data_IF_807131794014
#
_entry.id   IF_807131794014
#
_cell.length_a   1.000
_cell.length_b   1.000
_cell.length_c   1.000
_cell.angle_alpha   90.00
_cell.angle_beta   90.00
_cell.angle_gamma   90.00
#
_symmetry.space_group_name_H-M   'P 1'
#
loop_
_entity.id
_entity.type
_entity.pdbx_description
1 polymer ?
#
# COMPACT_ATOMS: atom_id res chain seq x y z
N UNK A 1 -3.99 -28.34 -5.56
CA UNK A 1 -3.69 -26.91 -6.02
C UNK A 1 -4.24 -26.59 -7.36
N UNK A 2 -4.52 -25.43 -7.69
CA UNK A 2 -4.83 -25.11 -9.14
C UNK A 2 -3.68 -24.77 -9.92
N UNK A 3 -4.01 -25.19 -11.33
CA UNK A 3 -2.85 -25.29 -12.07
C UNK A 3 -2.17 -23.79 -12.19
N UNK A 4 -2.98 -22.55 -12.39
CA UNK A 4 -2.53 -21.86 -12.25
C UNK A 4 -1.15 -21.00 -11.06
N UNK A 5 -1.82 -22.26 -10.13
CA UNK A 5 -0.76 -21.54 -9.00
C UNK A 5 0.74 -22.24 -9.05
N UNK A 6 0.64 -23.37 -9.29
CA UNK A 6 1.81 -24.31 -10.16
C UNK A 6 2.63 -23.94 -10.94
N UNK A 7 1.88 -23.41 -11.62
CA UNK A 7 2.98 -22.56 -12.77
C UNK A 7 3.58 -21.18 -12.29
N UNK A 8 2.57 -20.29 -11.23
CA UNK A 8 3.86 -19.11 -10.71
C UNK A 8 5.05 -19.69 -9.65
N UNK A 9 4.96 -20.82 -9.02
CA UNK A 9 5.80 -21.47 -8.12
C UNK A 9 6.59 -22.22 -9.21
N UNK A 10 6.56 -22.90 -10.56
CA UNK A 10 7.49 -23.12 -11.01
C UNK A 10 8.45 -21.76 -11.45
N UNK A 11 7.83 -21.12 -12.07
CA UNK A 11 8.56 -19.48 -12.92
C UNK A 11 9.18 -18.89 -11.51
N UNK A 12 8.98 -19.20 -9.93
CA UNK A 12 9.58 -18.68 -9.29
C UNK A 12 11.04 -19.42 -8.84
N UNK A 13 10.58 -20.72 -8.65
CA UNK A 13 12.05 -21.30 -8.87
C UNK A 13 13.15 -21.43 -10.28
N UNK A 14 12.39 -21.49 -11.38
CA UNK A 14 13.28 -20.89 -12.07
C UNK A 14 14.04 -19.61 -12.25
N UNK A 15 13.12 -18.58 -11.37
CA UNK A 15 13.78 -17.33 -11.36
C UNK A 15 15.26 -16.85 -11.17
N UNK A 16 15.80 -16.43 -12.44
CA UNK A 16 17.29 -16.22 -12.39
C UNK A 16 18.36 -17.60 -11.94
N UNK A 17 17.55 -18.92 -12.92
CA UNK A 17 18.59 -19.81 -13.17
C UNK A 17 18.41 -19.72 -14.30
N UNK A 18 19.63 -21.28 -15.03
CA UNK A 18 19.75 -21.74 -15.81
C UNK A 18 18.42 -21.78 -16.81
N UNK A 19 17.53 -22.69 -16.16
CA UNK A 19 15.97 -22.89 -16.65
C UNK A 19 15.37 -21.82 -17.59
N UNK A 20 15.73 -20.55 -16.98
CA UNK A 20 15.43 -19.03 -18.43
C UNK A 20 16.39 -19.29 -18.81
N UNK A 21 17.06 -19.66 -18.88
CA UNK A 21 18.71 -18.53 -19.84
C UNK A 21 19.04 -17.78 -19.52
N UNK A 22 20.20 -17.09 -19.84
CA UNK A 22 20.72 -15.92 -19.74
C UNK A 22 22.01 -15.31 -20.88
N UNK A 23 22.71 -14.62 -20.09
CA UNK A 23 23.69 -13.79 -20.70
C UNK A 23 25.10 -14.17 -20.06
N UNK A 24 26.02 -14.39 -21.05
CA UNK A 24 27.52 -14.97 -20.55
C UNK A 24 28.55 -13.83 -20.97
N UNK A 25 28.75 -12.70 -19.27
CA UNK A 25 29.62 -12.23 -20.14
C UNK A 25 31.30 -12.64 -19.96
N UNK A 26 32.07 -12.34 -20.62
CA UNK A 26 33.84 -12.45 -20.42
C UNK A 26 34.12 -11.24 -20.03
N UNK A 27 35.51 -11.47 -18.80
CA UNK A 27 36.13 -10.51 -18.43
C UNK A 27 37.47 -9.98 -19.09
N UNK A 28 37.91 -9.62 -19.92
CA UNK A 28 39.21 -9.32 -20.75
C UNK A 28 40.40 -9.64 -19.36
N UNK A 29 40.09 -8.97 -18.56
CA UNK A 29 41.32 -8.72 -17.16
C UNK A 29 41.77 -9.36 -16.91
N UNK A 30 40.13 -10.51 -15.94
CA UNK A 30 40.57 -11.82 -15.18
C UNK A 30 40.32 -13.31 -15.68
N UNK A 31 40.05 -12.79 -17.32
CA UNK A 31 39.94 -14.09 -17.71
C UNK A 31 38.85 -14.74 -16.94
N UNK A 32 37.45 -14.38 -16.77
CA UNK A 32 36.60 -15.07 -16.40
C UNK A 32 35.05 -14.70 -16.89
N UNK A 33 34.26 -15.76 -16.41
CA UNK A 33 32.85 -15.48 -17.34
C UNK A 33 32.20 -15.39 -16.11
N UNK A 34 31.65 -14.44 -16.28
CA UNK A 34 29.90 -14.04 -15.55
C UNK A 34 28.71 -14.49 -16.07
N UNK A 35 27.96 -15.17 -15.60
CA UNK A 35 26.59 -15.32 -15.67
C UNK A 35 25.37 -14.44 -15.24
N UNK A 36 24.88 -14.06 -16.15
CA UNK A 36 23.34 -13.25 -15.24
C UNK A 36 22.18 -13.79 -16.31
N UNK A 37 21.26 -14.66 -15.30
CA UNK A 37 20.23 -15.49 -15.64
C UNK A 37 19.13 -14.51 -15.73
N UNK A 38 18.28 -14.60 -16.55
CA UNK A 38 16.86 -13.85 -16.69
C UNK A 38 15.93 -14.37 -15.43
N UNK A 39 15.13 -13.35 -15.01
CA UNK A 39 14.46 -13.05 -14.50
C UNK A 39 12.99 -13.66 -15.08
N UNK A 40 12.15 -14.30 -14.06
CA UNK A 40 10.88 -14.65 -14.61
C UNK A 40 9.51 -13.49 -14.16
N UNK A 41 9.71 -12.36 -13.76
CA UNK A 41 8.81 -10.85 -13.77
C UNK A 41 7.64 -11.56 -13.52
N UNK A 42 7.24 -12.41 -12.53
CA UNK A 42 6.08 -12.93 -12.06
C UNK A 42 5.85 -11.87 -10.78
N UNK A 43 5.13 -11.26 -10.61
CA UNK A 43 4.64 -10.17 -9.25
C UNK A 43 4.25 -10.78 -7.95
N UNK A 44 4.65 -12.06 -8.29
CA UNK A 44 4.66 -13.08 -7.04
C UNK A 44 5.68 -13.31 -6.26
N UNK A 45 7.07 -13.22 -7.51
CA UNK A 45 8.30 -13.85 -6.76
C UNK A 45 8.70 -12.62 -6.20
N UNK A 46 9.77 -13.19 -5.46
CA UNK A 46 9.82 -12.49 -4.20
C UNK A 46 11.26 -11.71 -4.52
N UNK A 47 12.25 -12.36 -5.74
CA UNK A 47 13.49 -12.10 -6.43
C UNK A 47 12.97 -10.50 -7.25
N UNK A 48 12.14 -10.49 -7.85
CA UNK A 48 11.45 -9.71 -8.92
C UNK A 48 10.81 -8.57 -8.17
N UNK A 49 9.96 -9.19 -6.60
CA UNK A 49 9.61 -8.05 -6.58
C UNK A 49 10.03 -7.16 -5.96
N UNK A 50 11.46 -7.66 -5.11
CA UNK A 50 12.52 -6.28 -4.89
C UNK A 50 12.87 -5.55 -5.59
N UNK A 51 13.21 -5.89 -6.66
CA UNK A 51 13.73 -4.98 -7.60
C UNK A 51 12.74 -3.36 -8.44
N UNK A 52 11.51 -3.69 -7.92
CA UNK A 52 10.39 -3.23 -8.35
C UNK A 52 10.18 -2.39 -7.04
N UNK A 53 10.07 -3.09 -5.73
CA UNK A 53 10.44 -2.10 -4.14
C UNK A 53 11.02 -1.52 -4.04
N UNK A 54 12.68 -1.56 -4.57
CA UNK A 54 13.40 -0.35 -4.44
C UNK A 54 13.41 0.61 -5.23
N UNK A 55 13.24 0.16 -6.84
CA UNK A 55 12.66 1.57 -7.63
C UNK A 55 11.96 1.89 -7.07
N UNK A 56 10.29 1.90 -6.76
CA UNK A 56 9.84 2.41 -5.91
C UNK A 56 9.65 3.02 -5.00
N UNK A 57 10.85 2.44 -4.09
CA UNK A 57 11.03 3.36 -2.40
C UNK A 57 11.92 4.35 -3.16
N UNK A 58 12.84 4.54 -4.27
CA UNK A 58 14.05 5.55 -4.37
C UNK A 58 12.99 6.50 -4.91
N UNK A 59 11.79 6.33 -5.63
CA UNK A 59 10.91 7.30 -6.34
C UNK A 59 9.90 7.84 -5.45
N UNK A 60 9.40 6.86 -4.55
CA UNK A 60 8.77 7.69 -2.98
C UNK A 60 9.41 8.97 -2.15
N UNK A 61 10.60 8.55 -1.56
CA UNK A 61 11.64 9.19 -1.01
C UNK A 61 11.81 10.47 -1.98
N UNK A 62 12.05 10.33 -3.02
CA UNK A 62 11.98 11.73 -3.80
C UNK A 62 10.79 12.82 -3.42
N UNK A 63 9.99 12.21 -2.72
CA UNK A 63 8.57 12.70 -3.10
C UNK A 63 8.48 13.15 -1.40
N UNK A 64 9.09 12.69 -0.50
CA UNK A 64 8.81 13.14 0.74
C UNK A 64 9.08 14.44 0.95
N UNK A 65 7.96 15.16 2.05
CA UNK A 65 8.09 15.90 2.59
C UNK A 65 9.08 16.10 3.83
N UNK A 66 9.31 17.23 4.57
CA UNK A 66 10.89 17.39 5.50
C UNK A 66 9.57 17.63 6.77
N UNK A 67 8.76 16.76 6.55
CA UNK A 67 7.77 16.14 8.19
C UNK A 67 7.31 14.94 8.59
N UNK A 68 6.55 15.02 9.83
CA UNK A 68 6.77 13.74 10.75
C UNK A 68 5.55 13.05 9.74
N UNK A 69 5.75 11.98 9.47
CA UNK A 69 4.55 11.17 8.95
C UNK A 69 3.80 10.61 9.93
N UNK A 70 2.68 9.90 9.86
CA UNK A 70 1.72 9.05 10.49
C UNK A 70 1.26 7.78 9.74
N UNK A 71 1.47 6.51 10.02
CA UNK A 71 0.87 5.61 9.83
C UNK A 71 -0.48 5.91 10.42
N UNK A 72 -2.02 5.23 9.33
CA UNK A 72 -2.94 4.58 10.50
C UNK A 72 -3.58 3.34 9.66
N UNK A 73 -4.03 2.58 10.44
CA UNK A 73 -4.76 1.63 9.84
C UNK A 73 -5.91 1.53 9.85
N UNK A 74 -6.69 1.27 8.74
CA UNK A 74 -8.27 1.16 8.53
C UNK A 74 -8.58 -0.25 8.70
N UNK A 75 -9.15 -1.02 9.08
CA UNK A 75 -9.85 -2.53 9.03
C UNK A 75 -11.39 -2.63 8.95
N UNK A 76 -11.74 -3.48 8.14
CA UNK A 76 -13.22 -4.21 8.26
C UNK A 76 -13.23 -5.45 9.18
N UNK A 77 -14.58 -5.27 9.88
CA UNK A 77 -15.06 -6.23 10.40
C UNK A 77 -14.82 -7.53 10.33
N UNK A 78 -14.76 -8.62 10.83
CA UNK A 78 -14.29 -10.34 10.04
C UNK A 78 -15.92 -10.53 9.87
N UNK A 79 -17.05 -10.16 10.33
CA UNK A 79 -18.22 -10.39 9.71
C UNK A 79 -18.71 -9.80 7.87
N UNK A 80 -17.56 -8.97 7.83
CA UNK A 80 -17.81 -8.80 6.42
C UNK A 80 -16.68 -8.93 5.42
N UNK A 81 -15.98 -10.17 6.21
CA UNK A 81 -14.97 -10.97 5.30
C UNK A 81 -15.50 -12.11 4.33
N UNK A 82 -16.97 -12.55 3.75
CA UNK A 82 -17.56 -13.18 2.93
C UNK A 82 -17.78 -12.40 1.97
N UNK A 83 -18.08 -11.28 2.18
CA UNK A 83 -19.02 -10.41 1.72
C UNK A 83 -17.84 -9.53 0.54
N UNK A 84 -16.96 -9.27 1.23
CA UNK A 84 -15.80 -8.68 0.78
C UNK A 84 -15.11 -9.65 -0.25
N UNK A 85 -14.57 -11.04 0.65
CA UNK A 85 -13.96 -11.69 -0.68
C UNK A 85 -14.82 -12.04 -1.92
N UNK A 86 -16.23 -11.99 -1.70
CA UNK A 86 -16.61 -12.45 -3.22
C UNK A 86 -17.07 -11.29 -4.15
N UNK A 87 -16.88 -10.01 -3.69
CA UNK A 87 -17.17 -8.23 -4.21
C UNK A 87 -16.07 -7.73 -3.83
N UNK A 88 -14.83 -8.23 -4.36
CA UNK A 88 -13.40 -7.78 -3.69
C UNK A 88 -13.59 -6.26 -4.62
N UNK A 89 -13.93 -6.19 -6.01
CA UNK A 89 -13.56 -4.74 -6.61
C UNK A 89 -14.15 -3.64 -6.20
N UNK A 90 -15.93 -4.04 -5.44
CA UNK A 90 -16.66 -3.43 -5.16
C UNK A 90 -16.21 -2.91 -3.95
N UNK A 91 -15.65 -3.52 -2.85
CA UNK A 91 -15.81 -3.48 -1.35
C UNK A 91 -14.78 -3.00 -1.49
N UNK A 92 -13.64 -3.17 -2.09
CA UNK A 92 -12.25 -2.35 -1.69
C UNK A 92 -12.46 -0.88 -2.37
N UNK A 93 -12.93 -0.70 -3.48
CA UNK A 93 -13.33 0.46 -4.12
C UNK A 93 -13.92 1.73 -2.59
N UNK A 94 -14.73 0.77 -2.54
CA UNK A 94 -16.04 1.63 -1.13
C UNK A 94 -14.81 1.96 0.17
N UNK A 95 -14.17 0.66 0.08
CA UNK A 95 -13.12 0.71 1.21
C UNK A 95 -11.93 2.05 1.27
N UNK A 96 -11.44 1.99 0.04
CA UNK A 96 -10.67 3.44 0.12
C UNK A 96 -11.19 4.61 0.36
N UNK A 97 -12.30 4.45 -0.47
CA UNK A 97 -13.00 5.93 -0.84
C UNK A 97 -14.00 6.21 0.63
N UNK A 98 -14.33 5.46 1.79
CA UNK A 98 -14.78 5.83 2.69
C UNK A 98 -13.92 6.46 3.62
N UNK A 99 -12.73 5.38 3.83
CA UNK A 99 -11.63 5.64 4.46
C UNK A 99 -10.76 7.31 4.43
N UNK A 100 -10.52 7.54 2.96
CA UNK A 100 -10.24 8.66 2.54
C UNK A 100 -10.71 9.96 2.98
N UNK A 101 -12.42 9.69 2.64
CA UNK A 101 -13.55 10.55 3.18
C UNK A 101 -13.37 10.65 4.45
N UNK A 102 -13.07 9.60 5.70
CA UNK A 102 -13.45 10.19 6.69
C UNK A 102 -11.92 10.97 7.62
N UNK A 103 -10.86 10.60 6.96
CA UNK A 103 -9.28 11.12 7.56
C UNK A 103 -9.44 12.32 7.24
N UNK A 104 -9.97 13.39 5.46
CA UNK A 104 -10.11 14.29 4.96
C UNK A 104 -10.80 15.21 6.35
N UNK A 105 -11.74 14.57 6.47
CA UNK A 105 -13.03 15.19 7.08
C UNK A 105 -12.71 15.40 8.89
N UNK A 106 -11.72 15.02 9.04
CA UNK A 106 -11.58 15.48 10.46
C UNK A 106 -10.29 16.24 10.25
N UNK A 107 -9.14 15.95 9.19
CA UNK A 107 -7.99 16.44 8.75
C UNK A 107 -8.55 18.13 8.89
N UNK A 108 -9.94 18.18 7.54
CA UNK A 108 -9.97 19.79 7.67
C UNK A 108 -10.48 20.47 8.99
N UNK A 109 -10.51 20.24 10.37
CA UNK A 109 -11.16 20.55 11.38
C UNK A 109 -9.93 21.71 11.72
N UNK A 110 -10.04 22.76 12.18
CA UNK A 110 -9.33 23.33 12.79
C UNK A 110 -8.29 23.17 13.86
N UNK A 111 -9.26 22.20 14.72
CA UNK A 111 -8.75 21.49 16.37
C UNK A 111 -7.27 20.64 16.05
N UNK A 112 -7.82 19.64 14.76
CA UNK A 112 -6.63 19.05 14.47
C UNK A 112 -5.53 19.59 13.37
N UNK A 113 -5.57 19.76 12.03
CA UNK A 113 -4.87 20.02 11.05
C UNK A 113 -5.53 21.16 10.76
N UNK A 114 -6.41 21.68 10.46
CA UNK A 114 -7.08 22.64 9.53
C UNK A 114 -6.95 22.83 7.87
N UNK A 115 -7.02 21.64 7.29
CA UNK A 115 -6.21 21.50 5.67
C UNK A 115 -6.68 20.45 5.45
N UNK A 116 -6.07 20.01 4.26
CA UNK A 116 -6.16 19.11 3.14
C UNK A 116 -5.00 18.29 3.29
N UNK A 117 -5.45 17.14 3.73
CA UNK A 117 -3.63 16.02 4.28
C UNK A 117 -3.58 15.27 2.72
N UNK A 118 -2.14 15.18 2.08
CA UNK A 118 -2.28 14.71 1.60
C UNK A 118 -1.30 13.15 2.18
N UNK A 119 -2.32 11.92 1.51
CA UNK A 119 -1.84 10.52 1.82
C UNK A 119 -1.87 9.70 0.86
N UNK A 120 -1.32 8.78 0.76
CA UNK A 120 -1.53 7.59 -0.01
C UNK A 120 -1.30 6.22 1.13
N UNK A 121 -2.42 5.19 0.46
CA UNK A 121 -2.48 3.84 0.96
C UNK A 121 -2.51 2.56 0.47
N UNK A 122 -2.03 1.86 1.20
CA UNK A 122 -2.07 0.27 0.86
C UNK A 122 -2.89 -0.67 1.53
N UNK A 123 -3.48 -1.51 0.47
CA UNK A 123 -4.68 -2.59 0.68
C UNK A 123 -3.48 -3.76 0.93
N UNK A 124 -4.09 -4.51 2.35
CA UNK A 124 -3.39 -5.44 2.56
C UNK A 124 -4.44 -6.78 2.36
N UNK A 125 -4.60 -8.20 2.42
CA UNK A 125 -5.74 -8.67 2.68
C UNK A 125 -5.65 -10.04 3.08
N UNK A 126 -4.52 -10.12 3.90
CA UNK A 126 -3.94 -11.07 5.07
C UNK A 126 -3.89 -10.46 6.62
N UNK A 127 -4.18 -11.47 7.60
CA UNK A 127 -3.51 -11.24 8.92
C UNK A 127 -2.02 -11.86 8.83
N UNK A 128 -1.41 -11.29 10.32
CA UNK A 128 -0.10 -12.03 10.37
C UNK A 128 -0.35 -14.00 10.34
N UNK A 129 -1.29 -14.01 11.02
CA UNK A 129 -1.58 -16.07 10.44
C UNK A 129 -1.98 -16.20 8.81
N UNK A 130 -1.85 -15.26 7.99
CA UNK A 130 -2.32 -15.67 7.21
C UNK A 130 -4.15 -15.87 6.68
N UNK A 131 -4.65 -15.24 7.47
CA UNK A 131 -6.28 -15.32 7.38
C UNK A 131 -6.69 -13.83 6.69
N UNK A 132 -7.55 -14.69 6.00
CA UNK A 132 -8.50 -12.91 4.71
C UNK A 132 -8.63 -11.93 6.14
N UNK A 133 -8.34 -11.20 6.06
CA UNK A 133 -8.49 -9.78 6.79
C UNK A 133 -7.58 -8.54 6.23
N UNK A 134 -8.78 -8.10 5.64
CA UNK A 134 -8.53 -6.71 4.68
C UNK A 134 -8.60 -5.37 5.45
N UNK A 135 -7.63 -4.64 5.19
CA UNK A 135 -7.17 -3.25 6.32
C UNK A 135 -6.17 -2.78 4.73
N UNK A 136 -6.50 -1.53 5.15
CA UNK A 136 -5.88 -0.19 4.39
C UNK A 136 -4.67 0.14 5.21
N UNK A 137 -3.09 0.50 5.24
CA UNK A 137 -2.12 1.27 5.50
C UNK A 137 -2.15 2.38 4.49
N UNK A 138 -2.60 3.71 5.64
CA UNK A 138 -2.45 4.83 5.19
C UNK A 138 -1.08 5.55 5.89
N UNK A 139 -0.26 6.11 4.65
CA UNK A 139 0.80 6.80 5.01
C UNK A 139 0.35 8.55 4.67
N UNK A 140 0.38 9.35 5.94
CA UNK A 140 -0.04 10.12 6.07
C UNK A 140 1.26 11.57 6.17
N UNK A 141 1.24 12.55 5.78
CA UNK A 141 2.11 13.78 5.81
C UNK A 141 1.39 14.48 7.25
N UNK A 142 2.04 15.16 8.21
CA UNK A 142 1.62 15.61 9.84
C UNK A 142 1.33 17.06 9.62
N UNK A 143 0.65 17.10 8.56
CA UNK A 143 -0.02 18.72 8.04
C UNK A 143 -0.58 18.30 6.72
N UNK A 144 -1.29 19.64 6.17
CA UNK A 144 -2.17 19.71 5.48
C UNK A 144 -2.04 20.77 4.50
N UNK A 145 -2.35 21.46 3.21
CA UNK A 145 -2.60 22.81 2.32
C UNK A 145 -4.15 23.13 3.54
N UNK A 146 -3.55 24.36 3.08
CA UNK A 146 -5.28 25.27 3.50
C UNK A 146 -5.77 25.09 2.36
N UNK A 147 -7.28 25.46 2.51
CA UNK A 147 -8.04 25.43 1.80
C UNK A 147 -7.89 26.21 0.16
N UNK A 148 -7.34 26.92 0.18
CA UNK A 148 -6.83 27.67 -0.78
C UNK A 148 -5.97 27.36 -1.56
N UNK A 149 -4.87 26.55 -1.03
CA UNK A 149 -3.76 25.81 -0.93
C UNK A 149 -2.40 26.87 -0.87
N UNK A 150 -2.64 27.89 -0.31
CA UNK A 150 -1.55 29.03 0.03
C UNK A 150 -0.64 28.68 1.05
N UNK A 151 -1.26 28.04 2.46
CA UNK A 151 -0.41 27.89 2.92
C UNK A 151 -0.31 26.44 3.79
N UNK A 152 1.31 25.62 4.16
CA UNK A 152 0.97 24.39 5.02
C UNK A 152 0.44 24.85 6.54
N UNK A 153 -0.33 23.82 6.79
CA UNK A 153 -0.97 23.58 8.21
C UNK A 153 0.04 22.73 8.86
N UNK A 154 0.46 22.58 10.26
CA UNK A 154 1.32 22.06 10.43
C UNK A 154 0.48 20.56 11.29
N UNK A 155 0.71 19.31 11.39
CA UNK A 155 -0.47 18.78 12.31
C UNK A 155 0.73 19.02 13.64
N UNK A 156 0.24 18.50 14.92
CA UNK A 156 1.02 17.94 16.03
C UNK A 156 2.21 17.06 15.97
N UNK A 157 3.48 17.17 16.62
CA UNK A 157 4.39 16.35 16.24
C UNK A 157 3.83 15.00 16.97
N UNK A 158 3.12 14.25 17.65
CA UNK A 158 2.99 13.15 17.65
C UNK A 158 1.36 12.65 17.38
N UNK A 159 0.49 13.87 17.25
CA UNK A 159 -0.65 13.56 16.82
C UNK A 159 -1.59 14.51 15.67
N UNK A 160 -2.44 12.99 15.15
CA UNK A 160 -2.94 14.01 13.69
C UNK A 160 -4.16 14.01 13.77
N UNK A 161 -5.12 12.83 14.02
CA UNK A 161 -6.66 13.16 14.37
C UNK A 161 -6.86 12.10 15.70
N UNK A 162 -7.95 12.14 16.07
CA UNK A 162 -8.66 11.72 17.14
C UNK A 162 -8.94 9.39 16.68
N UNK A 163 -8.81 8.64 17.02
CA UNK A 163 -8.53 7.67 16.42
C UNK A 163 -10.22 7.15 16.49
N UNK A 164 -10.73 7.57 17.44
CA UNK A 164 -11.87 6.91 18.19
C UNK A 164 -13.12 7.83 17.41
N UNK A 165 -13.40 9.37 17.05
CA UNK A 165 -13.53 9.84 16.27
C UNK A 165 -13.39 9.37 14.74
N UNK A 166 -12.47 9.13 14.37
CA UNK A 166 -12.03 8.83 13.11
C UNK A 166 -12.74 7.51 12.57
N UNK A 167 -12.77 6.48 13.78
CA UNK A 167 -13.40 5.12 13.62
C UNK A 167 -14.97 5.23 13.62
N UNK A 168 -15.58 6.29 14.25
CA UNK A 168 -16.91 6.59 14.00
C UNK A 168 -17.29 6.58 12.62
N UNK A 169 -16.66 7.67 12.21
CA UNK A 169 -16.85 8.49 11.21
C UNK A 169 -17.01 7.54 10.13
N UNK A 170 -16.20 6.96 10.07
CA UNK A 170 -15.42 5.80 8.99
C UNK A 170 -16.57 4.98 8.93
N UNK A 171 -16.85 4.01 9.77
CA UNK A 171 -18.02 3.81 10.22
C UNK A 171 -19.37 3.97 9.66
N UNK A 172 -19.55 4.65 9.83
CA UNK A 172 -20.97 5.65 9.33
C UNK A 172 -20.85 5.78 7.96
N UNK A 173 -19.93 6.30 6.94
CA UNK A 173 -19.61 6.62 5.95
C UNK A 173 -19.67 5.55 5.58
N UNK A 174 -18.80 4.53 5.11
CA UNK A 174 -19.09 2.79 5.15
C UNK A 174 -19.91 2.10 5.11
N UNK A 175 -20.89 2.31 6.24
CA UNK A 175 -22.40 1.67 6.51
C UNK A 175 -23.14 2.27 5.09
N UNK A 176 -23.47 3.94 5.29
CA UNK A 176 -24.39 5.00 4.64
C UNK A 176 -24.17 4.31 3.26
N UNK A 177 -22.71 4.17 2.58
CA UNK A 177 -22.39 3.97 1.35
C UNK A 177 -22.86 1.90 0.86
N UNK A 178 -22.66 1.37 1.54
CA UNK A 178 -23.30 0.03 1.38
C UNK A 178 -24.76 0.05 0.93
N UNK A 179 -25.16 1.03 1.92
CA UNK A 179 -26.91 0.64 1.51
C UNK A 179 -27.46 1.84 0.55
N UNK A 180 -26.75 1.56 -0.84
CA UNK A 180 -26.85 2.60 -2.31
C UNK A 180 -26.34 1.79 -2.99
#
# INVERSE_FOLDING_TARGET
MPPRHLKVMQKIVACRTEELGGQVYFCDACQDHRYSYHSCQDRHCPKCGNDKAEEWLTMQNALLLPVTYFMLTFTLPDTLNDVARRNQKFIYSLFFKTAAAALQKLAADPKFVGGQLGFFGVLQTWARDLAYHPHIHYIAAGGGLSADGSAWKSAREDFLVPVKALSKIFRAKFRDALKK
#
